data_IF_077432601091
#
_entry.id   IF_077432601091
#
_cell.length_a   1.000
_cell.length_b   1.000
_cell.length_c   1.000
_cell.angle_alpha   90.00
_cell.angle_beta   90.00
_cell.angle_gamma   90.00
#
_symmetry.space_group_name_H-M   'P 1'
#
loop_
_entity.id
_entity.type
_entity.pdbx_description
1 polymer ?
#
# COMPACT_ATOMS: atom_id res chain seq x y z
N UNK A 1 2.19 -11.25 -9.72
CA UNK A 1 1.18 -12.27 -9.54
C UNK A 1 0.07 -12.11 -10.77
N UNK A 2 1.05 -13.18 -11.64
CA UNK A 2 0.47 -12.98 -13.06
C UNK A 2 -0.73 -13.80 -13.55
N UNK A 3 -1.43 -14.44 -12.84
CA UNK A 3 -2.75 -14.82 -12.48
C UNK A 3 -3.01 -15.16 -10.80
N UNK A 4 -4.29 -14.46 -10.67
CA UNK A 4 -5.45 -14.40 -9.63
C UNK A 4 -5.93 -15.75 -9.63
N UNK A 5 -6.02 -16.79 -8.61
CA UNK A 5 -6.39 -17.92 -8.57
C UNK A 5 -8.19 -18.01 -9.34
N UNK A 6 -8.52 -18.80 -9.78
CA UNK A 6 -9.54 -19.05 -10.94
C UNK A 6 -10.48 -18.87 -9.44
N UNK A 7 -11.43 -17.78 -9.69
CA UNK A 7 -13.02 -17.69 -9.01
C UNK A 7 -13.58 -18.13 -8.19
N UNK A 8 -12.36 -18.91 -7.49
CA UNK A 8 -13.37 -19.49 -5.77
C UNK A 8 -13.39 -18.61 -4.73
N UNK A 9 -14.97 -17.94 -4.71
CA UNK A 9 -15.67 -17.36 -4.45
C UNK A 9 -14.95 -17.06 -2.67
N UNK A 10 -14.30 -15.37 -3.17
CA UNK A 10 -13.93 -14.82 -1.99
C UNK A 10 -15.07 -13.87 -1.40
N UNK A 11 -16.03 -13.77 -0.87
CA UNK A 11 -17.17 -13.12 -0.79
C UNK A 11 -16.60 -11.62 -0.44
N UNK A 12 -17.82 -10.63 -0.72
CA UNK A 12 -17.60 -9.44 -0.49
C UNK A 12 -16.95 -8.85 -1.57
N UNK A 13 -16.41 -7.45 -1.52
CA UNK A 13 -15.83 -6.56 -2.59
C UNK A 13 -14.46 -6.45 -3.02
N UNK A 14 -13.93 -6.43 -3.22
CA UNK A 14 -12.38 -6.78 -3.84
C UNK A 14 -11.89 -5.10 -4.40
N UNK A 15 -11.03 -5.10 -3.49
CA UNK A 15 -10.04 -3.61 -3.53
C UNK A 15 -8.98 -4.07 -3.61
N UNK A 16 -8.37 -3.06 -4.35
CA UNK A 16 -6.63 -3.33 -4.86
C UNK A 16 -5.95 -2.32 -3.73
N UNK A 17 -4.65 -2.76 -3.28
CA UNK A 17 -4.30 -1.52 -2.51
C UNK A 17 -3.72 -0.28 -3.84
N UNK A 18 -3.57 0.67 -3.48
CA UNK A 18 -2.82 1.77 -4.14
C UNK A 18 -1.26 1.42 -4.31
N UNK A 19 -0.68 2.58 -5.02
CA UNK A 19 0.39 2.15 -5.25
C UNK A 19 1.35 2.70 -3.99
N UNK A 20 1.87 1.78 -3.81
CA UNK A 20 3.11 1.83 -2.44
C UNK A 20 4.29 1.04 -3.09
N UNK A 21 5.24 0.99 -1.82
CA UNK A 21 6.59 0.74 -2.60
C UNK A 21 7.06 -0.20 -1.18
N UNK A 22 7.82 -1.18 -1.76
CA UNK A 22 7.93 -2.81 -0.83
C UNK A 22 9.32 -1.95 0.15
N UNK A 23 9.27 -2.25 1.57
CA UNK A 23 10.22 -2.11 2.46
C UNK A 23 11.21 -3.71 2.91
N UNK A 24 10.18 -4.63 2.58
CA UNK A 24 10.90 -6.48 2.69
C UNK A 24 12.32 -6.10 1.93
N UNK A 25 13.41 -6.80 2.84
CA UNK A 25 14.36 -7.26 2.47
C UNK A 25 14.52 -8.02 1.04
N UNK A 26 13.33 -8.61 0.46
CA UNK A 26 12.87 -9.39 -0.79
C UNK A 26 12.60 -8.48 -1.99
N UNK A 27 11.89 -7.61 -1.92
CA UNK A 27 11.41 -6.57 -2.72
C UNK A 27 11.90 -5.47 -2.87
N UNK A 28 13.13 -5.03 -2.08
CA UNK A 28 12.97 -3.43 -1.41
C UNK A 28 12.88 -2.70 -2.69
N UNK A 29 12.03 -1.53 -2.40
CA UNK A 29 12.43 -0.43 -3.80
C UNK A 29 11.28 -1.03 -4.73
N UNK A 30 10.65 -2.00 -4.77
CA UNK A 30 9.97 -2.10 -5.84
C UNK A 30 8.56 -1.83 -5.68
N UNK A 31 7.76 -1.71 -6.39
CA UNK A 31 6.39 -0.93 -6.56
C UNK A 31 5.26 -2.01 -6.35
N UNK A 32 4.13 -2.05 -5.49
CA UNK A 32 3.47 -2.67 -5.62
C UNK A 32 3.41 -4.22 -5.27
N UNK A 33 5.07 -4.83 -4.86
CA UNK A 33 5.15 -5.69 -5.00
C UNK A 33 5.44 -6.11 -3.21
N UNK A 34 4.51 -6.00 -2.78
CA UNK A 34 4.42 -5.76 -0.96
C UNK A 34 3.60 -7.45 -0.40
N UNK A 35 4.71 -7.73 0.82
CA UNK A 35 4.51 -8.78 1.35
C UNK A 35 2.91 -8.76 1.95
N UNK A 36 2.34 -10.08 2.60
CA UNK A 36 1.23 -9.71 2.90
C UNK A 36 1.04 -8.97 4.57
N UNK A 37 2.24 -8.70 4.70
CA UNK A 37 2.44 -7.73 6.08
C UNK A 37 2.29 -6.47 5.84
N UNK A 38 3.17 -6.38 4.77
CA UNK A 38 3.00 -4.49 4.43
C UNK A 38 1.59 -4.29 3.58
N UNK A 39 0.55 -5.54 3.06
CA UNK A 39 -0.57 -4.92 2.25
C UNK A 39 -1.39 -5.17 3.32
N UNK A 40 -1.26 -6.07 4.28
CA UNK A 40 -2.11 -5.75 5.70
C UNK A 40 -2.19 -4.64 6.20
N UNK A 41 -1.12 -4.28 6.67
CA UNK A 41 -0.40 -2.91 7.24
C UNK A 41 -1.18 -1.57 6.56
N UNK A 42 -0.37 -1.55 5.02
CA UNK A 42 -1.54 -0.37 4.35
C UNK A 42 -2.98 -0.39 4.46
N UNK A 43 -3.40 -1.42 4.06
CA UNK A 43 -4.89 -1.55 4.34
C UNK A 43 -5.42 -0.56 5.30
N UNK A 44 -4.92 -1.22 6.53
CA UNK A 44 -5.30 -0.81 8.14
C UNK A 44 -5.35 1.01 8.12
N UNK A 45 -3.64 0.91 8.02
CA UNK A 45 -3.61 2.38 7.66
C UNK A 45 -4.55 3.45 6.97
N UNK A 46 -4.53 3.00 5.56
CA UNK A 46 -6.08 3.58 4.63
C UNK A 46 -6.70 3.59 5.39
N UNK A 47 -7.07 2.57 5.89
CA UNK A 47 -8.73 2.34 6.54
C UNK A 47 -8.67 3.28 8.25
N UNK A 48 -8.06 3.77 8.90
CA UNK A 48 -7.91 4.49 9.65
C UNK A 48 -7.61 4.18 11.08
N UNK A 49 -7.00 2.79 10.86
CA UNK A 49 -6.06 1.86 12.13
C UNK A 49 -4.96 1.72 11.94
N UNK A 50 -4.33 3.08 12.14
CA UNK A 50 -2.81 3.15 12.06
C UNK A 50 -2.10 2.64 13.21
N UNK A 51 -2.79 2.81 14.26
CA UNK A 51 -2.23 2.15 15.14
C UNK A 51 -1.88 0.49 15.09
N UNK A 52 -2.75 -0.43 14.64
CA UNK A 52 -2.85 -1.41 14.00
C UNK A 52 -2.09 -1.86 13.18
N UNK A 53 -1.54 -1.22 11.91
CA UNK A 53 -0.80 -1.20 11.90
C UNK A 53 0.86 -1.27 11.53
N UNK A 54 0.83 -0.49 12.20
CA UNK A 54 2.12 -0.21 13.51
C UNK A 54 2.14 -1.30 14.22
N UNK A 55 1.82 -2.12 15.02
CA UNK A 55 1.49 -3.27 15.80
C UNK A 55 2.01 -4.35 14.62
N UNK A 56 1.22 -4.47 13.54
CA UNK A 56 1.43 -5.88 12.66
C UNK A 56 2.81 -5.45 12.31
N UNK A 57 3.00 -4.47 11.88
CA UNK A 57 4.59 -4.49 11.10
C UNK A 57 5.73 -4.37 12.46
N UNK A 58 5.34 -3.98 13.64
CA UNK A 58 5.96 -3.88 14.51
C UNK A 58 6.91 -5.43 15.07
N UNK A 59 6.51 -6.39 14.63
CA UNK A 59 6.99 -8.04 14.57
C UNK A 59 8.40 -7.91 13.68
N UNK A 60 8.67 -7.16 12.75
CA UNK A 60 9.60 -7.31 11.89
C UNK A 60 10.48 -6.23 11.65
N UNK A 61 11.79 -6.49 12.28
CA UNK A 61 12.79 -5.20 12.41
C UNK A 61 12.49 -4.40 11.13
N UNK A 62 12.41 -4.48 9.77
CA UNK A 62 12.24 -3.85 8.65
C UNK A 62 10.55 -2.63 8.99
N UNK A 63 9.77 -3.58 9.49
CA UNK A 63 8.88 -2.87 9.42
C UNK A 63 8.58 -1.92 9.64
N UNK A 64 8.85 -0.88 10.78
CA UNK A 64 8.74 0.33 10.45
C UNK A 64 9.55 1.45 9.61
N UNK A 65 9.99 0.37 8.80
CA UNK A 65 10.79 1.19 7.71
C UNK A 65 9.84 1.09 6.13
N UNK A 66 8.82 0.35 6.03
CA UNK A 66 7.86 0.20 5.00
C UNK A 66 6.76 1.75 5.86
N UNK A 67 6.34 2.20 6.76
CA UNK A 67 5.91 3.14 7.47
C UNK A 67 6.46 4.30 6.94
N UNK A 68 7.89 4.23 7.27
CA UNK A 68 8.60 5.49 6.73
C UNK A 68 8.54 5.62 5.48
N UNK A 69 8.68 5.10 4.43
CA UNK A 69 8.88 4.68 2.97
C UNK A 69 7.75 5.60 2.03
N UNK A 70 6.74 5.17 3.02
CA UNK A 70 5.79 5.46 2.48
C UNK A 70 4.50 6.37 2.82
N UNK A 71 5.07 7.19 4.34
CA UNK A 71 3.94 8.15 4.93
C UNK A 71 3.26 8.81 4.57
N UNK A 72 3.79 9.99 3.41
CA UNK A 72 2.77 10.64 2.51
C UNK A 72 2.17 10.20 1.93
N UNK A 73 2.34 9.13 1.08
CA UNK A 73 1.15 8.40 0.41
C UNK A 73 0.33 7.78 1.56
N UNK A 74 0.71 6.93 2.44
CA UNK A 74 -0.54 6.28 3.27
C UNK A 74 -0.88 7.46 4.28
N UNK A 75 -0.46 8.53 4.53
CA UNK A 75 -1.24 10.06 4.96
C UNK A 75 -2.49 10.68 3.84
N UNK A 76 -1.94 10.48 3.04
CA UNK A 76 -2.61 11.50 2.04
C UNK A 76 -3.93 10.16 1.13
N UNK A 77 -3.45 9.00 1.67
CA UNK A 77 -4.76 8.12 0.83
C UNK A 77 -5.51 7.84 2.59
N UNK A 78 -5.39 7.77 3.92
CA UNK A 78 -5.86 7.79 4.55
C UNK A 78 -7.01 8.90 5.25
N UNK A 79 -6.80 9.91 4.01
CA UNK A 79 -7.75 11.18 4.39
C UNK A 79 -8.35 11.29 3.02
N UNK A 80 -8.09 10.56 1.72
CA UNK A 80 -9.61 10.18 1.00
C UNK A 80 -10.74 9.66 1.80
N UNK A 81 -11.90 10.33 0.97
CA UNK A 81 -13.19 10.11 1.49
C UNK A 81 -13.58 8.34 0.69
N UNK A 82 -13.03 8.48 -0.13
CA UNK A 82 -13.55 6.99 -0.97
C UNK A 82 -12.45 6.73 -2.08
N UNK A 83 -12.73 5.63 -2.81
CA UNK A 83 -12.00 5.35 -3.94
C UNK A 83 -11.77 5.95 -4.96
N UNK A 84 -12.39 7.45 -5.22
CA UNK A 84 -11.97 8.29 -6.49
C UNK A 84 -10.95 9.46 -5.68
N UNK A 85 -11.03 10.00 -4.39
CA UNK A 85 -10.26 10.55 -3.92
C UNK A 85 -8.76 9.44 -3.49
N UNK A 86 -8.66 8.20 -3.56
CA UNK A 86 -7.27 7.51 -3.48
C UNK A 86 -6.55 7.48 -4.87
N UNK A 87 -8.33 7.30 -5.99
CA UNK A 87 -7.25 7.00 -7.34
C UNK A 87 -6.38 8.53 -7.86
N UNK A 88 -7.12 9.46 -7.19
CA UNK A 88 -6.81 11.40 -7.52
C UNK A 88 -5.48 11.45 -6.87
N UNK A 89 -5.26 10.79 -5.78
CA UNK A 89 -4.25 11.04 -5.44
C UNK A 89 -3.06 10.30 -5.49
N UNK A 90 -3.25 8.65 -6.65
CA UNK A 90 -2.45 8.28 -7.14
C UNK A 90 -2.08 8.22 -8.48
N UNK A 91 -2.36 9.00 -9.35
CA UNK A 91 -2.79 9.56 -9.87
C UNK A 91 -1.40 10.42 -10.11
N UNK A 92 -1.88 11.57 -9.65
CA UNK A 92 -0.78 12.73 -9.26
C UNK A 92 0.67 12.23 -9.10
N UNK A 93 0.60 11.37 -8.32
CA UNK A 93 1.87 10.39 -7.60
C UNK A 93 2.64 10.06 -9.01
N UNK A 94 1.59 8.83 -9.58
CA UNK A 94 2.40 8.58 -11.21
C UNK A 94 2.59 9.64 -11.93
N UNK A 95 1.88 10.60 -12.50
CA UNK A 95 2.35 11.47 -13.30
C UNK A 95 3.79 12.48 -12.86
N UNK A 96 4.10 13.00 -11.70
CA UNK A 96 5.19 13.17 -11.08
C UNK A 96 6.26 12.03 -11.10
N UNK A 97 6.09 10.93 -10.77
CA UNK A 97 7.00 10.02 -11.04
C UNK A 97 7.61 9.30 -12.36
N UNK A 98 6.76 9.28 -13.42
CA UNK A 98 7.01 9.66 -14.55
C UNK A 98 7.81 10.38 -15.51
N UNK A 99 7.31 11.86 -14.78
CA UNK A 99 7.85 12.91 -15.65
C UNK A 99 9.48 13.03 -14.87
N UNK A 100 10.18 12.75 -13.49
CA UNK A 100 11.40 12.46 -13.10
C UNK A 100 11.97 11.37 -14.02
N UNK A 101 11.64 10.51 -14.92
CA UNK A 101 12.24 9.26 -15.72
C UNK A 101 12.67 10.20 -17.00
N UNK A 102 12.53 11.29 -17.25
CA UNK A 102 13.04 11.51 -18.38
C UNK A 102 13.99 12.19 -18.32
#
# INVERSE_FOLDING_TARGET
>A
IETFPARRALRGPRRCLPYLVAANPVNYGVPTKLSTAEALAAALYIAGFKEQAERVLSVFKWGPVFLELNKELLEAYSRAEDSSGVLAVQEKVLRELLAHRK
#
